data_IF_780699483973
#
_entry.id   IF_780699483973
#
_cell.length_a   1.000
_cell.length_b   1.000
_cell.length_c   1.000
_cell.angle_alpha   90.00
_cell.angle_beta   90.00
_cell.angle_gamma   90.00
#
_symmetry.space_group_name_H-M   'P 1'
#
loop_
_entity.id
_entity.type
_entity.pdbx_description
1 polymer ?
#
# COMPACT_ATOMS: atom_id res chain seq x y z
N UNK A 1 13.02 5.29 -6.87
CA UNK A 1 13.58 5.96 -6.77
C UNK A 1 14.47 6.43 -8.05
N UNK A 2 14.16 5.16 -9.23
CA UNK A 2 14.94 5.33 -10.46
C UNK A 2 14.34 6.67 -11.38
N UNK A 3 12.45 6.87 -10.90
CA UNK A 3 12.61 8.30 -11.60
C UNK A 3 13.51 9.37 -10.95
N UNK A 4 13.96 9.91 -10.12
CA UNK A 4 14.38 10.90 -9.42
C UNK A 4 15.66 11.24 -9.86
N UNK A 5 16.58 9.69 -10.26
CA UNK A 5 17.68 10.40 -10.84
C UNK A 5 18.22 10.74 -12.42
N UNK A 6 16.58 10.61 -13.40
CA UNK A 6 16.20 10.69 -14.04
C UNK A 6 16.36 12.29 -14.61
N UNK A 7 15.10 12.57 -13.63
CA UNK A 7 15.13 13.98 -13.16
C UNK A 7 16.27 14.64 -12.55
N UNK A 8 17.00 14.51 -12.26
CA UNK A 8 18.24 15.40 -11.91
C UNK A 8 19.10 15.00 -13.06
N UNK A 9 19.10 13.69 -13.94
CA UNK A 9 19.93 13.83 -15.02
C UNK A 9 19.66 14.70 -16.42
N UNK A 10 18.57 15.18 -16.34
CA UNK A 10 17.56 15.99 -17.11
C UNK A 10 17.63 17.36 -16.84
N UNK A 11 17.47 17.96 -15.76
CA UNK A 11 17.98 19.11 -15.09
C UNK A 11 19.50 19.72 -15.14
N UNK A 12 20.51 18.67 -14.77
CA UNK A 12 21.68 18.58 -15.08
C UNK A 12 21.97 18.82 -16.38
N UNK A 13 21.64 18.23 -17.32
CA UNK A 13 21.50 18.31 -18.90
C UNK A 13 21.33 19.87 -19.38
N UNK A 14 19.75 20.20 -18.69
CA UNK A 14 19.34 21.23 -19.36
C UNK A 14 20.34 22.43 -18.77
N UNK A 15 21.02 22.54 -17.82
CA UNK A 15 21.94 23.77 -16.99
C UNK A 15 22.83 23.51 -17.68
N UNK A 16 23.80 22.52 -18.30
CA UNK A 16 24.72 21.74 -18.74
C UNK A 16 25.10 22.46 -20.30
N UNK A 17 23.79 21.62 -21.21
CA UNK A 17 23.33 21.67 -22.60
C UNK A 17 22.69 23.63 -22.88
N UNK A 18 22.93 24.50 -22.52
CA UNK A 18 23.04 25.68 -22.70
C UNK A 18 24.41 26.10 -23.57
N UNK A 19 23.76 26.38 -24.74
CA UNK A 19 25.03 26.89 -25.50
C UNK A 19 25.76 28.35 -25.02
N UNK A 20 26.24 28.17 -23.94
CA UNK A 20 27.21 29.03 -23.73
C UNK A 20 27.58 30.26 -24.82
N UNK A 21 27.11 30.15 -25.64
CA UNK A 21 28.37 30.72 -26.80
C UNK A 21 29.02 32.76 -26.63
N UNK A 22 30.11 32.60 -25.99
CA UNK A 22 30.78 33.61 -26.29
C UNK A 22 30.40 34.35 -27.76
N UNK A 23 30.48 35.49 -27.24
CA UNK A 23 29.94 36.92 -28.59
C UNK A 23 31.04 36.81 -28.90
N UNK A 24 30.89 36.16 -30.74
CA UNK A 24 31.80 36.30 -31.25
C UNK A 24 31.09 37.57 -32.18
N UNK A 25 31.92 38.69 -32.18
CA UNK A 25 31.56 39.92 -33.04
C UNK A 25 31.98 39.72 -34.29
N UNK A 26 31.32 39.23 -35.22
CA UNK A 26 30.87 38.95 -36.44
C UNK A 26 30.09 39.92 -37.59
N UNK A 27 31.36 40.83 -37.69
CA UNK A 27 30.96 42.03 -38.84
C UNK A 27 31.05 41.14 -39.90
N UNK A 28 29.91 41.71 -41.00
CA UNK A 28 29.43 41.10 -41.88
C UNK A 28 28.92 42.64 -42.43
N UNK A 29 29.44 43.41 -43.15
CA UNK A 29 29.10 44.42 -44.00
C UNK A 29 28.37 44.04 -45.43
N UNK A 30 27.36 44.23 -45.42
CA UNK A 30 27.26 44.57 -47.06
C UNK A 30 25.51 45.14 -46.97
N UNK A 31 25.45 46.70 -47.44
CA UNK A 31 24.11 47.37 -48.35
C UNK A 31 23.50 47.58 -48.30
N UNK A 32 22.66 48.68 -47.49
CA UNK A 32 21.67 49.31 -48.62
C UNK A 32 20.49 48.99 -48.14
N UNK A 33 19.13 49.77 -47.65
CA UNK A 33 17.58 49.76 -47.80
C UNK A 33 17.24 50.95 -46.68
N UNK A 34 16.45 51.73 -46.70
CA UNK A 34 16.04 53.28 -45.99
C UNK A 34 15.54 52.79 -44.59
N UNK A 35 15.61 53.37 -44.34
CA UNK A 35 14.17 54.09 -42.87
C UNK A 35 13.30 53.50 -42.55
N UNK A 36 13.87 52.44 -41.22
CA UNK A 36 12.67 52.27 -40.01
C UNK A 36 13.82 52.79 -38.83
N UNK A 37 13.05 53.44 -37.97
CA UNK A 37 13.32 53.30 -36.49
C UNK A 37 14.06 52.21 -36.40
N UNK A 38 15.22 52.04 -35.53
CA UNK A 38 15.48 50.48 -35.03
C UNK A 38 14.64 49.86 -34.04
N UNK A 39 13.55 49.05 -34.23
CA UNK A 39 13.52 48.43 -33.49
C UNK A 39 14.16 47.68 -32.76
N UNK A 40 14.50 48.14 -31.47
CA UNK A 40 15.73 47.58 -30.53
C UNK A 40 15.76 46.35 -30.64
N UNK A 41 16.30 45.49 -31.57
CA UNK A 41 16.49 44.31 -31.57
C UNK A 41 16.91 43.62 -30.12
N UNK A 42 16.29 42.96 -29.92
CA UNK A 42 16.65 42.60 -28.41
C UNK A 42 18.01 41.65 -28.48
N UNK A 43 18.79 42.25 -27.21
CA UNK A 43 20.04 41.90 -27.33
C UNK A 43 20.07 40.22 -27.20
N UNK A 44 20.85 39.59 -28.29
CA UNK A 44 21.22 37.96 -27.82
C UNK A 44 21.42 37.83 -26.30
N UNK A 45 20.52 37.12 -26.37
CA UNK A 45 20.87 36.13 -25.19
C UNK A 45 22.58 35.94 -24.57
N UNK A 46 23.50 36.25 -24.14
CA UNK A 46 24.61 35.80 -24.06
C UNK A 46 25.40 36.30 -22.40
N UNK A 47 25.94 35.49 -22.22
CA UNK A 47 26.95 35.73 -20.64
C UNK A 47 28.47 36.04 -21.26
N UNK A 48 28.45 36.88 -20.55
CA UNK A 48 29.79 38.38 -20.56
C UNK A 48 30.87 36.92 -20.29
N UNK A 49 32.22 37.60 -21.08
CA UNK A 49 33.23 36.77 -20.98
C UNK A 49 34.18 36.38 -19.69
N UNK A 50 33.94 37.15 -18.56
CA UNK A 50 34.49 37.16 -17.60
C UNK A 50 33.47 36.04 -16.56
N UNK A 51 32.18 36.12 -16.36
CA UNK A 51 31.11 34.91 -16.00
C UNK A 51 30.94 33.85 -16.70
N UNK A 52 31.80 33.01 -17.91
CA UNK A 52 31.49 32.48 -18.83
C UNK A 52 32.82 31.79 -18.37
N UNK A 53 33.85 32.81 -17.84
CA UNK A 53 35.35 31.93 -17.31
C UNK A 53 35.27 31.36 -16.25
N UNK A 54 34.21 31.95 -15.59
CA UNK A 54 34.31 31.27 -13.99
C UNK A 54 32.92 30.06 -14.01
N UNK A 55 32.30 29.81 -15.11
CA UNK A 55 31.06 29.41 -15.33
C UNK A 55 31.64 28.63 -16.14
N UNK A 56 32.74 28.26 -16.89
CA UNK A 56 32.99 27.39 -17.92
C UNK A 56 32.28 25.58 -17.90
N UNK A 57 31.46 25.26 -18.83
CA UNK A 57 30.69 23.82 -18.65
C UNK A 57 31.88 22.44 -18.15
N UNK A 58 32.82 22.73 -18.88
CA UNK A 58 33.84 21.67 -18.82
C UNK A 58 34.71 21.80 -17.54
N UNK A 59 34.67 22.42 -16.78
CA UNK A 59 35.63 23.48 -15.32
C UNK A 59 34.31 22.33 -14.59
N UNK A 60 33.12 22.97 -14.55
CA UNK A 60 31.62 23.01 -13.87
C UNK A 60 31.62 21.59 -13.66
N UNK A 61 31.24 20.54 -15.04
CA UNK A 61 31.58 19.40 -15.28
C UNK A 61 32.13 18.37 -13.74
N UNK A 62 33.58 19.02 -14.49
CA UNK A 62 34.76 17.76 -14.02
C UNK A 62 34.59 18.24 -12.56
N UNK A 63 34.47 19.24 -11.61
CA UNK A 63 34.19 19.56 -10.59
C UNK A 63 33.06 18.91 -9.97
N UNK A 64 31.59 19.28 -10.36
CA UNK A 64 30.78 18.22 -10.14
C UNK A 64 30.83 16.85 -9.84
N UNK A 65 31.53 16.25 -11.17
CA UNK A 65 31.83 14.48 -11.29
C UNK A 65 33.14 14.14 -9.93
N UNK A 66 33.77 14.90 -9.90
CA UNK A 66 34.75 15.01 -8.58
C UNK A 66 33.86 15.69 -7.05
N UNK A 67 32.83 15.74 -6.93
CA UNK A 67 32.05 15.82 -6.05
C UNK A 67 33.07 17.15 -5.28
N UNK A 68 33.68 17.78 -5.79
CA UNK A 68 34.01 19.37 -5.38
C UNK A 68 33.04 20.55 -5.40
N UNK A 69 32.35 20.07 -4.84
CA UNK A 69 30.89 21.23 -4.57
C UNK A 69 31.20 22.07 -3.62
N UNK A 70 31.62 22.62 -3.11
CA UNK A 70 32.27 23.92 -2.17
C UNK A 70 33.42 25.05 -3.65
N UNK A 71 33.73 24.27 -4.17
CA UNK A 71 34.42 24.86 -5.45
C UNK A 71 33.63 25.38 -6.45
N UNK A 72 33.11 24.69 -6.83
CA UNK A 72 31.42 25.26 -7.70
C UNK A 72 30.53 26.20 -7.10
N UNK A 73 30.74 26.21 -5.74
CA UNK A 73 29.94 27.15 -5.20
C UNK A 73 30.61 28.22 -5.55
N UNK A 74 31.77 28.32 -4.74
CA UNK A 74 32.56 29.77 -4.86
C UNK A 74 32.83 30.09 -6.10
N UNK A 75 32.97 29.54 -7.36
CA UNK A 75 32.73 30.14 -8.53
C UNK A 75 31.30 30.85 -9.30
N UNK A 76 30.19 30.20 -8.85
CA UNK A 76 29.45 30.52 -8.57
C UNK A 76 28.53 31.56 -8.08
N UNK A 77 29.07 32.10 -6.52
CA UNK A 77 29.28 33.01 -5.81
C UNK A 77 30.33 34.33 -6.32
N UNK A 78 31.25 34.08 -6.57
CA UNK A 78 32.20 34.91 -7.31
C UNK A 78 31.86 35.65 -8.62
N UNK A 79 31.01 34.58 -9.63
CA UNK A 79 29.91 35.34 -10.64
C UNK A 79 28.92 35.87 -9.91
N UNK A 80 28.04 35.66 -8.96
CA UNK A 80 26.80 36.56 -8.64
C UNK A 80 27.61 37.62 -8.16
N UNK A 81 28.46 37.91 -7.51
CA UNK A 81 29.41 38.96 -7.02
C UNK A 81 29.26 40.18 -8.14
N UNK A 82 29.57 40.14 -9.30
CA UNK A 82 29.93 41.18 -10.11
C UNK A 82 28.09 41.95 -10.22
N UNK A 83 28.71 43.23 -10.81
CA UNK A 83 27.68 44.18 -10.78
C UNK A 83 27.06 44.27 -12.00
N UNK A 84 25.80 44.68 -12.29
CA UNK A 84 25.07 44.79 -13.47
C UNK A 84 24.98 43.70 -14.48
N UNK A 85 24.75 42.21 -13.88
CA UNK A 85 24.36 41.30 -14.28
C UNK A 85 22.92 41.25 -14.99
N UNK A 86 22.91 40.64 -16.16
CA UNK A 86 21.43 40.78 -16.85
C UNK A 86 20.51 39.99 -16.34
N UNK A 87 19.43 39.71 -16.80
CA UNK A 87 18.27 39.00 -16.71
C UNK A 87 18.88 36.96 -16.47
N UNK A 88 19.19 37.22 -17.96
CA UNK A 88 20.05 35.86 -19.10
C UNK A 88 20.78 35.65 -18.14
N UNK A 89 22.33 36.03 -17.40
CA UNK A 89 23.13 35.54 -16.26
C UNK A 89 22.70 35.33 -15.49
N UNK A 90 21.91 35.68 -14.60
CA UNK A 90 21.20 36.07 -13.62
C UNK A 90 20.61 34.18 -13.59
N UNK A 91 20.02 34.07 -14.94
CA UNK A 91 18.70 32.64 -15.34
C UNK A 91 20.01 31.76 -15.32
N UNK A 92 21.38 31.88 -15.59
CA UNK A 92 22.29 30.64 -15.98
C UNK A 92 22.97 30.62 -14.84
N UNK A 93 23.30 31.55 -14.03
CA UNK A 93 23.71 31.28 -12.50
C UNK A 93 23.09 30.32 -11.64
N UNK A 94 21.11 30.64 -11.17
CA UNK A 94 20.42 30.02 -11.03
C UNK A 94 20.15 28.41 -11.20
N UNK A 95 20.09 28.37 -13.07
CA UNK A 95 20.00 26.99 -13.08
C UNK A 95 21.63 26.11 -12.61
N UNK A 96 22.29 26.47 -12.62
CA UNK A 96 23.90 25.97 -12.37
C UNK A 96 23.77 25.73 -10.71
N UNK A 97 23.12 26.79 -9.24
CA UNK A 97 22.63 26.66 -8.46
C UNK A 97 21.45 25.47 -8.48
N UNK A 98 20.54 25.03 -9.16
CA UNK A 98 19.46 24.03 -9.31
C UNK A 98 20.40 22.49 -9.86
N UNK A 99 21.36 22.53 -10.16
CA UNK A 99 22.37 21.97 -10.73
C UNK A 99 22.87 20.93 -9.57
N UNK A 100 24.07 22.00 -9.00
CA UNK A 100 24.75 22.06 -7.72
C UNK A 100 23.61 21.41 -6.52
N UNK A 101 22.53 22.11 -5.98
CA UNK A 101 21.97 21.51 -5.02
C UNK A 101 21.39 20.83 -5.60
N UNK A 102 21.04 20.04 -6.49
CA UNK A 102 20.48 19.25 -6.90
C UNK A 102 21.13 17.26 -7.28
N UNK A 103 22.43 17.76 -7.28
CA UNK A 103 23.54 16.73 -7.42
C UNK A 103 24.58 16.90 -5.62
N UNK A 104 24.33 17.52 -4.88
CA UNK A 104 24.94 17.55 -3.31
C UNK A 104 23.64 17.70 -2.48
N UNK A 105 22.76 17.82 -2.87
CA UNK A 105 21.35 17.49 -1.54
C UNK A 105 21.45 18.23 -0.88
N UNK A 106 21.62 19.45 -1.45
CA UNK A 106 21.42 20.89 -0.72
C UNK A 106 19.98 21.61 -0.92
N UNK A 107 19.35 21.45 -0.26
CA UNK A 107 17.95 21.89 -0.16
C UNK A 107 18.05 23.60 -0.06
N UNK A 108 18.68 24.28 0.49
CA UNK A 108 19.30 25.41 0.83
C UNK A 108 19.74 26.17 -0.70
N UNK A 109 20.41 25.62 -1.14
CA UNK A 109 21.02 26.07 -2.83
C UNK A 109 19.41 25.61 -3.92
N UNK A 110 19.08 24.21 -3.63
CA UNK A 110 18.06 24.63 -4.83
C UNK A 110 16.86 24.72 -4.76
N UNK A 111 16.10 24.71 -3.45
CA UNK A 111 14.52 25.57 -3.40
C UNK A 111 14.78 27.07 -4.29
N UNK A 112 15.67 28.06 -3.61
CA UNK A 112 15.37 29.34 -4.04
C UNK A 112 16.07 29.13 -5.31
N UNK A 113 17.05 28.82 -6.07
CA UNK A 113 17.10 28.56 -7.46
C UNK A 113 16.28 28.55 -8.49
N UNK A 114 15.32 27.01 -7.79
CA UNK A 114 14.55 26.54 -8.79
C UNK A 114 13.19 27.49 -8.61
N UNK A 115 12.77 28.35 -7.46
CA UNK A 115 11.68 29.15 -7.76
C UNK A 115 12.64 30.30 -8.89
N UNK A 116 13.24 30.80 -8.45
CA UNK A 116 14.26 31.95 -9.18
C UNK A 116 14.08 31.77 -10.66
N UNK A 117 14.35 30.52 -10.78
CA UNK A 117 14.64 29.74 -12.61
C UNK A 117 12.62 29.94 -12.94
N UNK A 118 12.18 29.08 -12.53
CA UNK A 118 10.63 29.12 -13.00
C UNK A 118 10.05 30.25 -13.09
N UNK A 119 10.53 31.41 -12.08
CA UNK A 119 9.71 32.78 -11.90
C UNK A 119 10.42 33.72 -13.22
N UNK A 120 11.44 33.26 -13.94
CA UNK A 120 12.25 34.17 -14.99
C UNK A 120 11.52 34.14 -15.96
N UNK A 121 10.71 33.14 -16.70
CA UNK A 121 9.44 33.75 -17.79
C UNK A 121 10.93 32.90 -19.18
N UNK A 122 11.61 32.45 -18.39
CA UNK A 122 12.79 31.83 -19.83
C UNK A 122 12.40 30.70 -19.91
N UNK A 123 12.15 29.62 -19.41
CA UNK A 123 11.94 28.57 -19.48
C UNK A 123 10.68 28.47 -20.77
N UNK A 124 10.75 26.96 -21.56
CA UNK A 124 10.35 26.25 -22.46
C UNK A 124 9.01 25.45 -21.75
N UNK A 125 7.70 25.83 -22.02
CA UNK A 125 6.67 24.75 -21.73
C UNK A 125 6.78 23.68 -20.90
N UNK A 126 7.63 22.81 -21.63
CA UNK A 126 7.88 21.39 -20.84
C UNK A 126 9.05 21.89 -19.59
N UNK A 127 10.28 22.34 -19.74
CA UNK A 127 11.08 22.88 -18.96
C UNK A 127 10.38 22.89 -17.33
N UNK A 128 9.38 24.42 -17.98
CA UNK A 128 8.53 24.98 -16.72
C UNK A 128 8.09 23.61 -16.00
N UNK A 129 7.36 22.78 -15.96
CA UNK A 129 6.64 21.85 -15.95
C UNK A 129 7.73 20.86 -15.46
N UNK A 130 8.88 20.93 -15.76
CA UNK A 130 9.78 19.69 -15.05
C UNK A 130 10.56 20.31 -13.45
N UNK A 131 11.01 21.49 -13.81
CA UNK A 131 11.43 22.55 -12.78
C UNK A 131 10.40 22.78 -12.20
N UNK A 132 8.91 23.14 -12.23
CA UNK A 132 8.21 22.83 -11.15
C UNK A 132 7.60 21.37 -9.98
N UNK A 133 7.73 20.51 -11.15
CA UNK A 133 7.81 18.94 -10.58
C UNK A 133 9.07 18.81 -9.52
N UNK A 134 10.27 19.37 -9.86
CA UNK A 134 11.78 19.33 -8.93
C UNK A 134 11.72 20.30 -8.05
N UNK A 135 10.85 21.41 -7.95
CA UNK A 135 10.41 22.05 -6.67
C UNK A 135 9.71 21.41 -5.48
N UNK A 136 8.58 20.65 -6.17
CA UNK A 136 7.41 20.16 -5.61
C UNK A 136 8.34 18.94 -4.49
N UNK A 137 9.13 18.51 -5.82
CA UNK A 137 10.08 16.76 -4.90
C UNK A 137 11.11 17.60 -3.53
N UNK A 138 11.72 18.89 -3.82
CA UNK A 138 12.56 19.48 -2.99
C UNK A 138 11.76 20.13 -1.97
N UNK A 139 10.67 20.26 -1.73
CA UNK A 139 9.95 20.70 -0.63
C UNK A 139 9.49 19.51 0.27
N UNK A 140 9.31 18.29 -0.45
CA UNK A 140 8.66 17.03 -0.40
C UNK A 140 10.06 16.72 0.74
N UNK A 141 11.00 16.11 -0.14
CA UNK A 141 12.11 16.11 0.62
C UNK A 141 12.57 16.54 1.83
N UNK A 142 12.94 17.99 2.31
CA UNK A 142 12.44 18.81 2.87
C UNK A 142 11.45 18.62 3.84
N UNK A 143 10.48 17.94 3.74
CA UNK A 143 9.37 17.59 4.44
C UNK A 143 8.58 19.01 4.79
N UNK A 144 8.39 19.76 3.86
CA UNK A 144 7.89 20.73 3.47
C UNK A 144 6.37 20.71 2.67
N UNK A 145 5.54 19.46 3.49
CA UNK A 145 4.99 19.14 2.86
C UNK A 145 3.43 20.26 2.33
N UNK A 146 3.15 21.03 3.20
CA UNK A 146 2.27 21.79 2.28
C UNK A 146 3.01 22.59 1.67
N UNK A 147 3.97 23.14 1.43
CA UNK A 147 4.12 23.78 -0.06
C UNK A 147 4.79 22.75 -1.44
N UNK A 148 4.74 21.51 -0.94
CA UNK A 148 4.78 20.63 -1.89
C UNK A 148 3.80 20.44 -2.53
N UNK A 149 2.70 20.38 -1.53
CA UNK A 149 0.96 19.83 -2.41
C UNK A 149 1.04 21.34 -3.04
N UNK A 150 1.43 22.72 -3.07
CA UNK A 150 0.67 23.55 -3.57
C UNK A 150 1.90 23.72 -5.08
N UNK A 151 3.01 23.03 -5.37
CA UNK A 151 4.24 23.03 -6.30
C UNK A 151 3.34 21.57 -7.07
N UNK A 152 2.69 20.94 -6.17
CA UNK A 152 2.55 19.44 -7.14
C UNK A 152 0.90 20.13 -7.59
N UNK A 153 0.34 20.73 -6.91
CA UNK A 153 -1.03 20.93 -7.92
C UNK A 153 -0.55 22.35 -8.63
N UNK A 154 0.33 22.87 -8.51
CA UNK A 154 0.35 23.60 -9.88
C UNK A 154 1.04 22.76 -10.93
N UNK A 155 2.07 21.48 -10.98
CA UNK A 155 2.66 21.15 -11.62
C UNK A 155 1.09 20.74 -12.52
N UNK A 156 -0.29 19.68 -11.76
CA UNK A 156 -1.33 19.72 -12.38
C UNK A 156 -1.69 20.43 -13.37
N UNK A 157 -1.72 21.58 -13.13
CA UNK A 157 -3.01 23.25 -13.34
C UNK A 157 -1.94 23.01 -14.94
N UNK A 158 -0.70 23.12 -14.98
CA UNK A 158 0.19 23.99 -15.80
C UNK A 158 0.51 22.83 -17.11
N UNK A 159 0.67 21.26 -16.52
CA UNK A 159 1.02 19.96 -17.50
C UNK A 159 0.00 19.53 -17.84
N UNK A 160 -1.37 19.84 -17.32
CA UNK A 160 -2.26 18.44 -17.47
C UNK A 160 -2.37 17.63 -17.01
N UNK A 161 -1.04 17.25 -16.23
CA UNK A 161 -0.78 15.78 -16.00
C UNK A 161 -0.79 15.55 -14.33
N UNK A 162 -2.43 14.90 -13.92
CA UNK A 162 -2.71 14.89 -13.17
C UNK A 162 -2.13 13.54 -11.94
N UNK A 163 -1.95 12.87 -13.02
CA UNK A 163 -1.55 11.29 -12.32
C UNK A 163 -0.32 10.85 -11.98
N UNK A 164 0.58 11.47 -12.37
CA UNK A 164 2.06 11.24 -12.03
C UNK A 164 2.31 11.64 -10.59
N UNK A 165 1.99 13.20 -10.27
CA UNK A 165 1.92 13.57 -9.09
C UNK A 165 0.90 13.10 -7.89
N UNK A 166 -0.01 12.65 -8.13
CA UNK A 166 -1.02 12.18 -7.45
C UNK A 166 -0.48 11.63 -6.24
N UNK A 167 0.34 10.77 -6.47
CA UNK A 167 0.35 9.60 -4.98
C UNK A 167 1.29 10.74 -4.03
N UNK A 168 2.03 11.39 -4.79
CA UNK A 168 2.88 12.57 -3.82
C UNK A 168 2.30 13.41 -2.94
N UNK A 169 1.12 13.61 -3.49
CA UNK A 169 -0.01 14.92 -3.03
C UNK A 169 -0.79 13.99 -1.54
N UNK A 170 -1.31 12.94 -2.09
CA UNK A 170 -1.67 11.93 -0.74
C UNK A 170 -1.14 11.65 -0.20
N UNK A 171 0.35 11.19 -0.28
CA UNK A 171 1.28 10.79 0.43
C UNK A 171 1.78 12.07 1.47
N UNK A 172 1.92 13.36 0.84
CA UNK A 172 1.85 14.79 1.38
C UNK A 172 1.06 15.03 2.76
N UNK A 173 -0.60 15.03 1.71
CA UNK A 173 -1.52 14.97 3.57
C UNK A 173 -1.54 14.10 4.26
N UNK A 174 -1.11 13.14 4.18
CA UNK A 174 -0.82 12.00 5.19
C UNK A 174 0.42 12.65 5.88
N UNK A 175 1.30 12.39 5.47
CA UNK A 175 3.01 13.07 6.60
C UNK A 175 2.70 14.04 6.90
N UNK A 176 1.51 15.33 6.77
CA UNK A 176 1.66 16.54 7.03
C UNK A 176 0.11 16.32 8.36
N UNK A 177 -0.33 15.22 8.66
CA UNK A 177 -1.41 14.66 9.33
C UNK A 177 -2.65 15.29 9.14
N UNK A 178 -2.68 16.10 7.56
CA UNK A 178 -4.03 15.94 7.28
C UNK A 178 -4.84 14.77 6.32
N UNK A 179 -5.04 14.20 7.52
CA UNK A 179 -5.50 12.58 7.36
C UNK A 179 -7.22 12.48 6.44
N UNK A 180 -7.85 13.45 7.43
CA UNK A 180 -9.03 13.76 6.66
C UNK A 180 -9.31 13.85 4.95
N UNK A 181 -7.90 14.69 4.30
CA UNK A 181 -7.81 14.66 2.66
C UNK A 181 -7.07 13.41 2.33
N UNK A 182 -6.19 13.00 2.89
CA UNK A 182 -5.57 11.50 2.27
C UNK A 182 -7.03 10.47 2.45
N UNK A 183 -7.71 10.20 3.61
CA UNK A 183 -8.87 9.48 3.41
C UNK A 183 -9.82 9.71 2.10
N UNK A 184 -10.18 11.05 1.89
CA UNK A 184 -11.15 11.69 0.60
C UNK A 184 -10.46 11.37 -0.62
N UNK A 185 -9.00 11.51 -0.87
CA UNK A 185 -8.59 11.37 -2.04
C UNK A 185 -7.96 9.64 -2.35
N UNK A 186 -7.95 9.09 -1.25
CA UNK A 186 -7.56 7.49 -1.31
C UNK A 186 -8.62 6.74 -1.68
N UNK A 187 -9.81 7.01 -1.24
CA UNK A 187 -11.15 6.24 -0.76
C UNK A 187 -11.88 6.71 -2.77
N UNK A 188 -11.73 7.93 -3.24
CA UNK A 188 -11.65 8.40 -4.66
C UNK A 188 -10.57 7.58 -5.72
N UNK A 189 -9.76 7.56 -5.13
CA UNK A 189 -8.97 6.81 -6.33
C UNK A 189 -9.40 5.33 -6.30
N UNK A 190 -9.33 4.35 -5.35
CA UNK A 190 -10.07 3.28 -5.31
C UNK A 190 -11.45 3.48 -6.00
N UNK A 191 -12.32 4.12 -5.41
CA UNK A 191 -13.57 4.26 -6.16
C UNK A 191 -13.24 4.09 -7.66
N UNK A 192 -12.33 4.78 -8.16
CA UNK A 192 -12.23 4.79 -10.05
C UNK A 192 -11.26 3.96 -10.36
N UNK A 193 -10.60 2.93 -9.37
CA UNK A 193 -9.66 2.06 -10.28
C UNK A 193 -10.44 1.09 -10.17
N UNK A 194 -11.84 0.73 -9.05
CA UNK A 194 -12.90 -0.36 -9.32
C UNK A 194 -13.57 -0.02 -10.14
N UNK A 195 -13.96 1.24 -10.89
CA UNK A 195 -14.77 1.23 -12.13
C UNK A 195 -14.23 1.17 -13.20
N UNK A 196 -12.46 1.31 -13.14
CA UNK A 196 -12.05 0.99 -14.52
C UNK A 196 -11.61 -0.64 -14.18
N UNK A 197 -11.96 -1.09 -13.66
CA UNK A 197 -11.12 -2.32 -13.71
C UNK A 197 -9.90 -2.87 -13.34
N UNK A 198 -9.68 -1.65 -12.58
CA UNK A 198 -7.74 -1.35 -11.78
C UNK A 198 -7.41 -2.23 -10.47
N UNK A 199 -6.78 -2.58 -10.49
CA UNK A 199 -6.15 -2.88 -9.13
C UNK A 199 -5.15 -1.86 -9.05
N UNK A 200 -6.08 -1.40 -7.31
CA UNK A 200 -5.09 -0.59 -6.33
C UNK A 200 -3.60 -1.29 -6.04
N UNK A 201 -2.87 0.01 -6.18
CA UNK A 201 -1.47 -0.47 -5.42
C UNK A 201 -1.85 -0.79 -4.03
N UNK A 202 -0.61 -1.78 -3.99
CA UNK A 202 -0.17 -2.11 -2.45
C UNK A 202 -0.11 -0.83 -1.43
N UNK A 203 0.91 0.00 -2.45
CA UNK A 203 1.43 1.72 -1.24
C UNK A 203 0.41 2.21 -0.77
N UNK A 204 -0.90 2.44 -1.87
CA UNK A 204 -2.28 2.88 -1.69
C UNK A 204 -3.07 2.16 -0.86
N UNK A 205 -3.06 1.07 -0.73
CA UNK A 205 -4.09 0.53 0.33
C UNK A 205 -3.23 0.50 1.33
N UNK A 206 -2.32 0.52 2.17
CA UNK A 206 -1.31 0.52 3.10
C UNK A 206 -1.49 1.83 3.98
N UNK A 207 -1.05 2.64 2.48
CA UNK A 207 -1.52 4.24 2.85
C UNK A 207 -2.89 4.40 3.79
N UNK A 208 -4.25 3.81 3.04
CA UNK A 208 -5.56 4.06 3.58
C UNK A 208 -5.74 3.64 4.82
N UNK A 209 -5.68 2.21 5.06
CA UNK A 209 -5.10 1.03 6.47
C UNK A 209 -4.86 2.02 7.74
N UNK A 210 -3.21 2.55 7.22
CA UNK A 210 -3.00 3.74 8.34
C UNK A 210 -3.48 4.75 8.74
N UNK A 211 -4.20 5.31 7.79
CA UNK A 211 -4.88 6.89 7.90
C UNK A 211 -6.01 6.21 8.78
N UNK A 212 -6.76 5.33 8.42
CA UNK A 212 -7.78 4.53 9.35
C UNK A 212 -7.37 4.18 10.81
N UNK A 213 -6.16 3.61 11.20
CA UNK A 213 -5.68 3.45 12.08
C UNK A 213 -5.30 4.57 12.94
N UNK A 214 -4.40 5.68 12.12
CA UNK A 214 -4.04 6.99 12.93
C UNK A 214 -5.57 7.48 13.58
N UNK A 215 -6.34 7.64 12.64
CA UNK A 215 -7.77 8.29 12.78
C UNK A 215 -8.40 7.62 13.85
N UNK A 216 -8.39 6.59 14.07
CA UNK A 216 -9.12 5.33 14.98
C UNK A 216 -10.46 5.09 14.10
N UNK A 217 -10.40 5.63 13.36
CA UNK A 217 -11.65 4.61 12.43
C UNK A 217 -11.43 3.61 11.89
N UNK A 218 -12.06 2.33 12.36
CA UNK A 218 -12.44 1.30 11.98
C UNK A 218 -12.87 0.91 10.43
N UNK A 219 -13.78 1.67 10.41
CA UNK A 219 -14.47 1.31 9.06
C UNK A 219 -13.21 2.01 7.58
N UNK A 220 -12.54 2.82 8.20
CA UNK A 220 -11.74 3.10 6.78
C UNK A 220 -10.62 1.99 6.92
N UNK A 221 -10.57 1.44 8.22
CA UNK A 221 -9.50 0.42 8.27
C UNK A 221 -9.74 -0.79 7.20
N UNK A 222 -11.28 -1.39 8.19
CA UNK A 222 -11.71 -2.35 7.47
C UNK A 222 -11.97 -2.71 5.72
N UNK A 223 -12.42 -1.25 5.51
CA UNK A 223 -12.02 -0.98 3.85
C UNK A 223 -11.04 -1.78 2.82
N UNK A 224 -9.47 -0.79 3.71
CA UNK A 224 -8.42 -1.22 3.30
C UNK A 224 -7.48 -2.35 3.44
N UNK A 225 -8.22 -3.42 4.58
CA UNK A 225 -7.74 -4.70 4.73
C UNK A 225 -8.38 -5.66 3.65
N UNK A 226 -10.03 -5.23 3.40
CA UNK A 226 -10.55 -6.31 2.77
C UNK A 226 -9.78 -6.02 0.78
N UNK A 227 -9.23 -4.82 0.74
CA UNK A 227 -9.34 -4.70 -0.48
C UNK A 227 -7.16 -5.60 -0.39
N UNK A 228 -6.82 -4.97 0.58
CA UNK A 228 -5.33 -5.94 1.41
C UNK A 228 -5.37 -7.65 0.54
N UNK A 229 -6.09 -8.44 1.15
CA UNK A 229 -6.33 -9.61 1.29
C UNK A 229 -7.39 -9.72 0.13
N UNK A 230 -7.84 -9.30 -0.64
CA UNK A 230 -8.53 -9.67 -2.34
C UNK A 230 -7.24 -9.40 -2.93
N UNK A 231 -6.60 -8.32 -2.80
CA UNK A 231 -5.44 -8.17 -3.84
C UNK A 231 -3.72 -8.64 -3.86
N UNK A 232 -3.71 -8.59 -2.66
CA UNK A 232 -2.41 -8.76 -2.35
C UNK A 232 -2.26 -9.88 -0.43
N UNK A 233 -3.40 -10.95 -0.62
CA UNK A 233 -3.11 -12.01 0.46
C UNK A 233 -1.75 -12.35 0.83
N UNK A 234 -1.74 -11.89 2.45
CA UNK A 234 -0.55 -12.66 3.54
C UNK A 234 -1.52 -12.59 4.70
N UNK A 235 -0.53 -13.71 5.37
CA UNK A 235 -1.09 -14.40 6.54
C UNK A 235 -1.59 -13.29 7.43
N UNK A 236 -0.51 -11.90 7.59
CA UNK A 236 -0.66 -10.95 8.57
C UNK A 236 -2.21 -9.84 8.13
N UNK A 237 -2.16 -10.05 7.08
CA UNK A 237 -3.50 -8.87 6.56
C UNK A 237 -4.67 -9.72 6.93
N UNK A 238 -4.85 -11.03 7.13
CA UNK A 238 -5.89 -12.10 7.26
C UNK A 238 -5.93 -11.92 8.19
N UNK A 239 -5.24 -12.02 9.67
CA UNK A 239 -5.27 -11.94 11.21
C UNK A 239 -5.23 -10.64 11.35
N UNK A 240 -4.98 -9.40 10.79
CA UNK A 240 -5.25 -8.10 10.90
C UNK A 240 -7.09 -7.59 10.36
N UNK A 241 -7.09 -8.12 9.44
CA UNK A 241 -9.17 -7.97 9.17
C UNK A 241 -9.64 -8.79 10.02
N UNK A 242 -9.38 -10.13 10.43
CA UNK A 242 -10.27 -10.74 11.32
C UNK A 242 -10.06 -10.32 12.58
N UNK A 243 -8.90 -10.04 13.66
CA UNK A 243 -8.60 -9.20 15.10
C UNK A 243 -9.76 -7.97 15.00
N UNK A 244 -9.43 -7.04 13.63
CA UNK A 244 -10.25 -6.10 13.52
C UNK A 244 -11.70 -6.07 13.93
N UNK A 245 -12.61 -7.16 12.97
CA UNK A 245 -13.77 -7.56 12.47
C UNK A 245 -14.54 -7.88 14.26
N UNK A 246 -13.49 -8.83 14.87
CA UNK A 246 -13.63 -9.01 16.52
C UNK A 246 -14.18 -8.30 16.93
N UNK A 247 -13.63 -7.03 16.82
CA UNK A 247 -12.98 -5.72 17.96
C UNK A 247 -14.22 -4.76 17.91
N UNK A 248 -15.36 -5.47 16.89
CA UNK A 248 -16.00 -3.89 16.43
C UNK A 248 -17.03 -4.14 17.19
N UNK A 249 -17.81 -3.00 18.17
CA UNK A 249 -18.95 -2.56 18.42
C UNK A 249 -20.32 -3.45 17.78
N UNK A 250 -20.80 -4.70 18.66
CA UNK A 250 -21.80 -5.22 18.17
C UNK A 250 -21.24 -6.56 17.37
N UNK A 251 -20.08 -7.17 17.39
CA UNK A 251 -19.34 -8.37 17.46
C UNK A 251 -20.23 -9.10 18.24
N UNK A 252 -20.45 -10.56 17.73
CA UNK A 252 -21.09 -11.14 18.55
C UNK A 252 -20.38 -12.35 19.01
N UNK A 253 -19.61 -12.38 20.24
CA UNK A 253 -18.64 -13.72 20.89
C UNK A 253 -19.15 -15.09 20.44
N UNK A 254 -20.58 -15.45 20.34
CA UNK A 254 -21.06 -16.78 19.48
C UNK A 254 -20.28 -17.31 18.23
N UNK A 255 -19.53 -15.81 17.81
CA UNK A 255 -19.01 -16.63 15.64
C UNK A 255 -17.37 -16.72 16.70
N UNK A 256 -17.19 -16.81 17.74
CA UNK A 256 -15.62 -17.09 18.28
C UNK A 256 -15.00 -18.09 17.20
N UNK A 257 -15.77 -18.94 17.41
CA UNK A 257 -15.60 -20.38 16.54
C UNK A 257 -15.66 -20.33 15.02
N UNK A 258 -16.13 -19.71 14.40
CA UNK A 258 -16.63 -19.64 12.81
C UNK A 258 -15.40 -18.45 12.69
N UNK A 259 -14.77 -17.44 13.39
CA UNK A 259 -13.81 -16.87 12.83
C UNK A 259 -12.14 -17.42 13.16
N UNK A 260 -12.13 -18.52 14.09
CA UNK A 260 -11.27 -18.96 14.26
C UNK A 260 -11.21 -20.50 12.73
N UNK A 261 -12.05 -20.80 12.74
CA UNK A 261 -12.43 -21.04 11.27
C UNK A 261 -12.19 -20.95 9.84
N UNK A 262 -12.41 -19.37 9.88
CA UNK A 262 -11.44 -18.88 8.68
C UNK A 262 -10.26 -18.23 9.33
N UNK A 263 -9.94 -17.84 9.94
CA UNK A 263 -8.40 -17.83 10.60
C UNK A 263 -7.78 -18.73 9.83
N UNK A 264 -8.27 -20.37 10.25
CA UNK A 264 -7.83 -21.45 10.10
C UNK A 264 -7.45 -21.94 8.53
N UNK A 265 -8.22 -21.27 7.61
CA UNK A 265 -8.75 -21.12 6.50
C UNK A 265 -7.30 -20.45 5.21
N UNK A 266 -7.74 -19.34 6.07
CA UNK A 266 -6.82 -18.10 5.47
C UNK A 266 -5.75 -17.92 5.64
N UNK A 267 -4.73 -18.41 6.48
CA UNK A 267 -3.85 -18.52 6.79
C UNK A 267 -3.06 -19.54 6.55
N UNK A 268 -1.64 -19.45 5.90
CA UNK A 268 -0.79 -20.61 6.45
C UNK A 268 -0.52 -21.37 7.78
N UNK A 269 -0.30 -20.51 8.89
CA UNK A 269 0.38 -21.12 9.99
C UNK A 269 -0.90 -20.40 11.23
N UNK A 270 -2.01 -20.41 12.10
CA UNK A 270 -2.31 -19.46 13.16
C UNK A 270 -1.01 -19.56 14.27
N UNK A 271 -1.17 -18.89 15.64
CA UNK A 271 -0.61 -18.32 16.55
C UNK A 271 -0.86 -20.07 17.01
N UNK A 272 0.24 -19.70 18.23
CA UNK A 272 -0.25 -21.34 18.61
C UNK A 272 -1.56 -21.19 19.85
N UNK A 273 -1.52 -20.11 20.39
CA UNK A 273 -3.37 -19.64 21.45
C UNK A 273 -4.21 -19.88 20.14
N UNK A 274 -4.43 -19.44 19.06
CA UNK A 274 -5.05 -19.76 18.11
C UNK A 274 -6.15 -21.06 17.77
N UNK A 275 -4.88 -22.41 17.81
CA UNK A 275 -4.77 -23.39 17.48
C UNK A 275 -5.32 -24.63 18.76
N UNK A 276 -5.11 -23.91 19.57
CA UNK A 276 -5.75 -24.11 21.23
C UNK A 276 -6.87 -23.53 21.45
N UNK A 277 -7.25 -22.48 21.11
CA UNK A 277 -8.78 -21.69 21.25
C UNK A 277 -9.32 -22.76 20.42
N UNK A 278 -8.85 -22.40 19.08
CA UNK A 278 -10.18 -23.09 17.82
C UNK A 278 -10.03 -24.89 18.25
N UNK A 279 -9.26 -25.30 18.67
CA UNK A 279 -9.62 -26.91 19.22
C UNK A 279 -10.83 -27.50 20.51
N UNK A 280 -10.41 -26.06 21.53
CA UNK A 280 -11.32 -26.11 22.75
C UNK A 280 -12.21 -25.72 22.29
N UNK A 281 -12.46 -24.71 22.05
CA UNK A 281 -14.16 -24.45 20.96
C UNK A 281 -14.51 -25.48 20.20
N UNK A 282 -14.01 -25.90 19.29
CA UNK A 282 -14.30 -27.21 18.55
C UNK A 282 -15.38 -28.16 19.55
N UNK A 283 -14.58 -29.07 20.48
CA UNK A 283 -14.89 -29.50 21.73
C UNK A 283 -15.68 -29.22 22.12
N UNK A 284 -15.98 -28.02 22.99
CA UNK A 284 -17.22 -27.58 23.57
C UNK A 284 -18.51 -26.98 22.33
N UNK A 285 -18.35 -27.67 21.07
CA UNK A 285 -19.34 -26.80 20.36
C UNK A 285 -19.87 -28.55 20.07
N UNK A 286 -18.83 -29.50 20.22
CA UNK A 286 -19.35 -31.24 19.90
C UNK A 286 -19.21 -31.62 18.62
N UNK A 287 -17.85 -30.60 18.14
CA UNK A 287 -16.90 -31.50 16.82
C UNK A 287 -15.81 -31.87 17.01
N UNK A 288 -15.30 -32.87 17.73
CA UNK A 288 -14.07 -33.32 18.03
C UNK A 288 -13.13 -33.78 17.14
N UNK A 289 -13.61 -33.95 16.04
CA UNK A 289 -12.79 -34.70 14.79
C UNK A 289 -12.23 -33.03 14.24
N UNK A 290 -12.72 -31.94 14.14
CA UNK A 290 -12.59 -30.62 13.41
C UNK A 290 -11.27 -30.06 14.64
N UNK A 291 -11.63 -30.32 16.13
CA UNK A 291 -10.50 -30.36 17.12
C UNK A 291 -9.27 -30.75 16.72
N UNK A 292 -9.33 -32.16 17.02
CA UNK A 292 -8.31 -33.34 16.39
C UNK A 292 -7.48 -32.67 14.89
N UNK A 293 -8.00 -32.66 13.87
CA UNK A 293 -7.65 -31.58 12.97
C UNK A 293 -6.37 -30.61 13.08
N UNK A 294 -7.30 -29.58 14.01
CA UNK A 294 -7.02 -27.84 14.53
C UNK A 294 -5.60 -28.68 15.05
N UNK A 295 -5.41 -29.54 16.25
CA UNK A 295 -4.36 -29.49 16.75
C UNK A 295 -3.15 -30.53 16.26
N UNK A 296 -3.77 -31.50 15.13
CA UNK A 296 -2.86 -32.03 14.23
C UNK A 296 -1.92 -31.30 13.54
N UNK A 297 -2.76 -30.54 13.03
CA UNK A 297 -2.16 -29.21 12.44
C UNK A 297 -1.04 -28.45 12.81
N UNK A 298 -1.57 -28.08 13.88
CA UNK A 298 -0.53 -27.10 14.78
C UNK A 298 0.73 -28.00 15.82
N UNK A 299 0.58 -28.95 15.64
CA UNK A 299 1.94 -29.65 15.98
C UNK A 299 2.73 -30.30 14.59
N UNK A 300 1.99 -30.73 13.58
CA UNK A 300 2.62 -30.42 12.02
C UNK A 300 3.38 -29.31 11.83
N UNK A 301 2.90 -28.15 12.03
CA UNK A 301 3.51 -26.75 11.55
C UNK A 301 4.54 -26.57 12.64
N UNK A 302 5.00 -27.13 13.70
CA UNK A 302 6.22 -26.91 14.88
C UNK A 302 5.75 -26.27 15.94
N UNK A 303 4.79 -25.41 15.70
CA UNK A 303 4.50 -24.16 16.56
C UNK A 303 3.56 -24.48 18.07
N UNK A 304 3.21 -26.14 17.98
CA UNK A 304 2.78 -26.77 19.37
C UNK A 304 3.73 -27.62 19.44
N UNK A 305 3.29 -28.13 20.88
CA UNK A 305 4.12 -29.23 21.46
C UNK A 305 5.59 -28.90 21.74
N UNK A 306 5.86 -27.51 21.99
CA UNK A 306 7.29 -27.42 22.99
C UNK A 306 7.13 -26.22 23.34
N UNK A 307 8.20 -25.96 24.39
CA UNK A 307 7.98 -24.68 25.44
C UNK A 307 7.24 -25.20 26.60
N UNK A 308 6.56 -24.16 27.32
CA UNK A 308 6.43 -23.90 28.90
C UNK A 308 5.18 -24.83 28.67
N UNK A 309 3.96 -24.28 27.48
CA UNK A 309 2.61 -24.59 27.16
C UNK A 309 2.65 -26.03 26.02
N UNK A 310 3.55 -26.99 26.38
CA UNK A 310 3.73 -28.10 25.14
C UNK A 310 3.20 -29.33 25.86
N UNK A 311 3.68 -29.46 27.11
CA UNK A 311 2.70 -30.58 27.92
C UNK A 311 0.84 -29.99 28.44
N UNK A 312 0.70 -29.26 28.05
CA UNK A 312 -0.63 -28.43 28.18
C UNK A 312 -1.73 -28.42 26.63
N UNK A 313 -0.78 -28.29 25.62
CA UNK A 313 -1.20 -28.37 23.79
C UNK A 313 -1.82 -30.02 23.69
N UNK A 314 -0.58 -30.61 24.16
CA UNK A 314 -0.55 -32.35 24.03
C UNK A 314 -1.66 -32.64 25.08
N UNK A 315 -2.24 -32.29 26.07
CA UNK A 315 -3.20 -33.03 26.48
C UNK A 315 -4.52 -32.97 25.71
N UNK A 316 -4.73 -31.54 25.75
CA UNK A 316 -5.93 -31.04 24.39
C UNK A 316 -6.17 -31.93 23.02
N UNK A 317 -5.00 -32.27 22.37
CA UNK A 317 -4.90 -32.71 21.60
C UNK A 317 -4.92 -34.43 22.04
N UNK A 318 -4.41 -34.85 22.78
CA UNK A 318 -4.92 -36.27 23.26
C UNK A 318 -6.34 -36.93 23.53
N UNK A 319 -7.25 -35.75 24.47
CA UNK A 319 -8.45 -35.12 24.40
C UNK A 319 -9.31 -35.11 23.06
N UNK A 320 -8.78 -34.69 22.12
CA UNK A 320 -9.13 -34.43 21.10
C UNK A 320 -9.59 -35.78 20.25
N UNK A 321 -8.18 -36.62 20.06
CA UNK A 321 -7.92 -37.37 19.66
C UNK A 321 -9.03 -38.70 20.20
N UNK A 322 -9.25 -38.71 21.78
CA UNK A 322 -10.04 -39.47 22.11
C UNK A 322 -11.28 -39.45 21.61
N UNK A 323 -12.13 -38.14 22.15
CA UNK A 323 -13.29 -37.78 21.93
C UNK A 323 -13.37 -37.57 20.31
N UNK A 324 -12.65 -37.56 19.45
CA UNK A 324 -13.17 -38.27 17.69
C UNK A 324 -13.22 -39.34 17.66
N UNK A 325 -12.63 -40.35 18.29
CA UNK A 325 -12.54 -41.91 18.20
C UNK A 325 -14.19 -42.22 18.28
N UNK A 326 -14.61 -41.66 19.69
CA UNK A 326 -16.00 -41.86 20.05
C UNK A 326 -16.79 -41.18 19.53
N UNK A 327 -17.06 -40.38 18.86
CA UNK A 327 -17.89 -39.83 17.86
C UNK A 327 -18.11 -40.25 16.86
N UNK A 328 -16.60 -40.84 16.04
CA UNK A 328 -16.78 -41.31 14.60
C UNK A 328 -17.74 -43.02 15.26
N UNK A 329 -17.82 -43.46 15.97
CA UNK A 329 -18.43 -44.59 16.54
C UNK A 329 -19.89 -44.18 16.52
N UNK A 330 -20.15 -43.25 17.14
CA UNK A 330 -21.64 -43.02 17.80
C UNK A 330 -22.09 -42.29 16.35
N UNK A 331 -21.85 -41.37 15.98
CA UNK A 331 -22.38 -40.42 15.34
C UNK A 331 -23.92 -40.89 14.41
N UNK A 332 -23.43 -41.78 13.86
CA UNK A 332 -24.84 -42.52 13.22
C UNK A 332 -26.18 -42.88 14.01
N UNK A 333 -25.85 -42.92 15.35
CA UNK A 333 -27.08 -43.04 16.30
C UNK A 333 -27.76 -42.14 16.22
N UNK A 334 -27.48 -40.91 15.86
CA UNK A 334 -28.02 -39.35 16.76
C UNK A 334 -29.07 -38.92 15.51
N UNK A 335 -28.87 -39.37 14.29
CA UNK A 335 -29.39 -39.05 12.97
C UNK A 335 -30.90 -39.11 12.74
N UNK A 336 -31.24 -40.67 13.82
CA UNK A 336 -32.86 -40.62 13.88
C UNK A 336 -33.62 -39.20 14.51
N UNK A 337 -32.67 -39.38 15.76
CA UNK A 337 -33.21 -38.15 16.31
C UNK A 337 -33.38 -36.78 16.46
N UNK A 338 -32.20 -36.31 15.57
CA UNK A 338 -31.95 -35.34 14.51
C UNK A 338 -32.84 -35.43 13.97
N UNK A 339 -33.70 -36.40 12.72
CA UNK A 339 -34.42 -36.18 12.26
C UNK A 339 -35.95 -35.62 12.39
N UNK A 340 -36.26 -36.48 13.99
CA UNK A 340 -37.56 -36.20 15.01
C UNK A 340 -37.74 -35.04 15.15
N UNK A 341 -36.48 -34.31 15.64
CA UNK A 341 -36.40 -32.75 16.12
C UNK A 341 -37.95 -31.77 15.56
N UNK A 342 -37.96 -31.28 16.24
CA UNK A 342 -39.08 -30.16 15.69
C UNK A 342 -38.27 -28.94 15.39
N UNK A 343 -37.13 -28.76 15.57
CA UNK A 343 -36.26 -27.50 14.58
C UNK A 343 -35.27 -28.30 14.00
N UNK A 344 -34.73 -27.48 13.32
CA UNK A 344 -33.17 -27.92 11.92
C UNK A 344 -31.72 -28.19 12.61
N UNK A 345 -31.56 -27.44 13.96
CA UNK A 345 -30.67 -26.88 14.26
C UNK A 345 -29.73 -28.93 14.64
N UNK A 346 -29.92 -29.50 15.55
CA UNK A 346 -29.49 -30.62 15.26
C UNK A 346 -29.14 -31.52 14.01
N UNK A 347 -29.70 -31.01 12.79
CA UNK A 347 -29.44 -31.80 11.26
C UNK A 347 -28.27 -30.61 10.89
N UNK A 348 -28.06 -29.51 11.18
CA UNK A 348 -27.35 -28.75 11.05
C UNK A 348 -25.92 -28.87 11.57
N UNK A 349 -25.63 -28.87 13.10
CA UNK A 349 -24.68 -29.83 13.74
C UNK A 349 -24.01 -30.99 13.31
N UNK A 350 -25.32 -32.12 13.23
CA UNK A 350 -24.60 -33.79 12.35
C UNK A 350 -24.35 -32.88 11.39
N UNK A 351 -24.78 -33.05 10.33
CA UNK A 351 -24.20 -32.87 9.35
C UNK A 351 -22.63 -31.62 9.05
N UNK A 352 -22.67 -30.37 9.86
CA UNK A 352 -21.55 -30.32 9.72
C UNK A 352 -20.42 -31.14 10.69
N UNK A 353 -21.08 -31.94 11.49
CA UNK A 353 -19.86 -33.39 11.95
C UNK A 353 -19.38 -34.44 11.15
N UNK A 354 -20.12 -34.40 10.11
CA UNK A 354 -19.78 -35.04 9.01
C UNK A 354 -18.92 -34.62 7.82
N UNK A 355 -19.09 -33.30 7.52
CA UNK A 355 -18.66 -32.45 7.04
C UNK A 355 -16.81 -32.40 7.33
N UNK A 356 -16.87 -32.22 9.00
CA UNK A 356 -15.12 -32.37 9.62
C UNK A 356 -14.63 -33.50 9.28
N UNK A 357 -15.26 -34.57 9.21
CA UNK A 357 -15.47 -36.52 8.94
C UNK A 357 -14.82 -36.47 7.39
N UNK A 358 -14.50 -35.71 6.37
CA UNK A 358 -15.02 -35.02 4.98
C UNK A 358 -15.73 -36.26 4.58
N UNK A 359 -17.24 -36.56 4.93
CA UNK A 359 -18.36 -37.26 4.13
C UNK A 359 -19.23 -35.96 3.95
N UNK A 360 -18.37 -35.09 2.95
CA UNK A 360 -19.14 -33.89 2.53
C UNK A 360 -20.42 -34.23 1.85
N UNK A 361 -21.11 -34.99 1.00
CA UNK A 361 -22.49 -35.06 0.22
C UNK A 361 -22.98 -35.26 1.53
N UNK A 362 -23.00 -36.21 1.91
CA UNK A 362 -24.32 -36.66 3.40
C UNK A 362 -23.95 -35.28 4.66
N UNK A 363 -23.17 -34.84 4.36
CA UNK A 363 -22.88 -33.51 5.46
C UNK A 363 -23.51 -32.14 5.45
N UNK A 364 -23.63 -32.15 3.67
CA UNK A 364 -24.35 -30.75 3.39
C UNK A 364 -25.44 -31.29 3.23
N UNK A 365 -26.39 -32.38 2.46
CA UNK A 365 -27.70 -32.72 2.79
C UNK A 365 -28.06 -32.28 4.11
N UNK A 366 -27.40 -32.92 5.02
CA UNK A 366 -28.03 -32.72 6.85
C UNK A 366 -27.84 -31.59 7.01
N UNK A 367 -27.43 -30.50 6.53
CA UNK A 367 -27.16 -29.27 6.73
C UNK A 367 -28.67 -28.35 6.19
N UNK A 368 -28.33 -28.90 4.89
CA UNK A 368 -29.68 -28.64 4.05
C UNK A 368 -30.81 -28.68 4.44
N UNK A 369 -31.47 -29.79 5.15
CA UNK A 369 -32.23 -30.27 5.57
C UNK A 369 -32.81 -29.44 6.90
N UNK A 370 -31.95 -29.34 7.59
CA UNK A 370 -31.60 -29.00 8.89
C UNK A 370 -32.16 -27.21 8.44
N UNK A 371 -31.89 -26.79 7.54
CA UNK A 371 -32.24 -25.11 7.47
C UNK A 371 -33.26 -25.38 6.68
N UNK A 372 -34.35 -26.43 5.60
CA UNK A 372 -35.50 -26.39 5.38
C UNK A 372 -36.41 -26.28 6.26
N UNK A 373 -35.90 -27.50 7.55
CA UNK A 373 -37.11 -27.50 8.78
C UNK A 373 -36.97 -26.18 9.43
N UNK A 374 -36.27 -25.31 9.50
CA UNK A 374 -36.14 -23.96 10.23
C UNK A 374 -35.33 -24.14 11.36
N UNK A 375 -34.44 -23.21 11.07
CA UNK A 375 -33.67 -22.44 12.64
C UNK A 375 -34.00 -21.40 13.40
N UNK A 376 -34.52 -21.87 14.67
CA UNK A 376 -35.40 -20.55 15.40
C UNK A 376 -34.11 -19.10 16.09
N UNK A 377 -33.27 -19.40 16.66
CA UNK A 377 -32.03 -18.83 16.86
C UNK A 377 -30.86 -18.68 15.73
N UNK A 378 -30.53 -17.59 15.16
CA UNK A 378 -29.13 -17.21 14.23
C UNK A 378 -29.40 -17.59 12.80
N UNK A 379 -30.67 -18.07 12.17
CA UNK A 379 -30.73 -18.97 11.17
C UNK A 379 -29.54 -17.97 9.98
N UNK A 380 -28.82 -17.24 10.26
CA UNK A 380 -27.30 -17.08 8.85
C UNK A 380 -26.15 -17.73 9.70
N UNK A 381 -26.22 -18.10 11.31
CA UNK A 381 -25.37 -19.32 11.72
C UNK A 381 -25.41 -20.12 10.82
N UNK A 382 -26.31 -20.50 11.17
CA UNK A 382 -26.56 -22.11 10.12
C UNK A 382 -26.07 -22.29 8.34
N UNK A 383 -26.37 -20.78 8.16
CA UNK A 383 -25.94 -20.19 6.48
C UNK A 383 -24.60 -20.18 6.25
N UNK A 384 -24.21 -19.89 7.20
CA UNK A 384 -22.38 -19.29 7.20
C UNK A 384 -21.93 -20.80 7.30
N UNK A 385 -22.42 -21.62 7.95
CA UNK A 385 -22.17 -22.85 8.66
C UNK A 385 -22.19 -23.92 7.10
N UNK A 386 -23.10 -23.83 6.20
CA UNK A 386 -23.43 -24.52 5.05
C UNK A 386 -21.70 -23.84 4.15
N UNK A 387 -22.26 -22.48 3.86
CA UNK A 387 -21.23 -21.58 3.15
C UNK A 387 -19.59 -22.69 3.41
N UNK A 388 -19.42 -22.11 4.41
CA UNK A 388 -17.58 -22.53 4.81
C UNK A 388 -17.66 -24.36 4.75
N UNK A 389 -19.40 -25.36 4.46
CA UNK A 389 -19.06 -26.79 4.44
C UNK A 389 -19.08 -26.83 2.82
N UNK A 390 -19.72 -25.78 2.01
CA UNK A 390 -19.53 -26.07 0.46
C UNK A 390 -18.11 -25.21 -0.02
N UNK A 391 -17.52 -24.68 0.60
CA UNK A 391 -15.67 -24.50 0.84
C UNK A 391 -14.74 -25.66 0.83
N UNK A 392 -14.93 -26.25 2.19
CA UNK A 392 -14.41 -27.45 2.50
C UNK A 392 -14.63 -28.47 1.34
N UNK A 393 -16.00 -28.59 1.31
CA UNK A 393 -15.69 -29.65 -0.11
C UNK A 393 -15.28 -29.19 -1.54
N UNK A 394 -15.05 -27.87 -1.74
CA UNK A 394 -14.59 -27.59 -3.21
C UNK A 394 -15.84 -26.83 -4.38
N UNK A 395 -16.40 -26.69 -3.32
CA UNK A 395 -17.68 -26.34 -4.15
C UNK A 395 -18.10 -25.04 -4.21
N UNK A 396 -17.43 -24.44 -4.79
CA UNK A 396 -16.85 -22.87 -4.52
C UNK A 396 -18.47 -21.70 -5.15
N UNK A 397 -18.95 -22.40 -6.11
CA UNK A 397 -19.92 -21.92 -6.64
C UNK A 397 -21.43 -21.69 -5.27
N UNK A 398 -21.85 -22.50 -5.38
CA UNK A 398 -22.68 -22.72 -3.92
C UNK A 398 -22.25 -22.03 -3.12
N UNK A 399 -20.66 -22.11 -2.15
CA UNK A 399 -20.29 -21.77 -1.06
C UNK A 399 -20.87 -20.20 -1.40
N UNK A 400 -20.14 -19.07 -2.46
CA UNK A 400 -20.28 -17.79 -2.84
C UNK A 400 -21.59 -17.55 -2.95
N UNK A 401 -22.48 -18.51 -3.36
CA UNK A 401 -24.17 -18.30 -3.31
C UNK A 401 -24.68 -18.07 -1.99
N UNK A 402 -24.22 -19.30 -1.04
CA UNK A 402 -25.17 -19.48 0.34
C UNK A 402 -24.79 -17.95 0.64
N UNK A 403 -23.10 -17.76 1.22
CA UNK A 403 -22.86 -16.98 1.70
C UNK A 403 -23.02 -15.74 1.58
N UNK A 404 -23.44 -15.06 0.14
CA UNK A 404 -24.07 -13.81 0.17
C UNK A 404 -24.76 -13.41 0.35
N UNK A 405 -26.29 -14.25 0.78
CA UNK A 405 -27.86 -14.57 0.96
C UNK A 405 -27.56 -13.86 2.94
N UNK A 406 -26.65 -14.15 3.15
CA UNK A 406 -26.09 -13.23 4.75
C UNK A 406 -26.04 -12.27 4.69
N UNK A 407 -26.78 -11.43 5.44
CA UNK A 407 -26.80 -10.19 5.54
C UNK A 407 -26.97 -9.38 7.14
N UNK A 408 -26.92 -10.09 8.19
CA UNK A 408 -26.56 -9.78 9.94
C UNK A 408 -25.30 -8.98 10.12
N UNK A 409 -25.35 -8.26 10.75
CA UNK A 409 -24.62 -6.93 11.26
C UNK A 409 -23.51 -6.85 12.21
N UNK A 410 -24.10 -8.41 13.06
CA UNK A 410 -23.28 -8.57 14.35
C UNK A 410 -21.95 -9.53 14.01
N UNK A 411 -21.68 -9.48 12.97
CA UNK A 411 -20.43 -9.95 12.47
C UNK A 411 -20.50 -11.16 11.79
N UNK A 412 -21.52 -11.65 11.17
CA UNK A 412 -22.21 -12.60 10.45
C UNK A 412 -22.18 -12.68 8.87
N UNK A 413 -22.71 -11.43 8.64
CA UNK A 413 -22.19 -10.53 7.37
C UNK A 413 -20.60 -10.45 7.25
N UNK A 414 -19.78 -9.98 8.18
CA UNK A 414 -18.44 -9.54 7.18
C UNK A 414 -17.80 -10.79 7.47
N UNK A 415 -17.53 -11.85 8.55
CA UNK A 415 -17.41 -13.49 8.08
C UNK A 415 -17.96 -13.90 6.85
N UNK A 416 -19.47 -13.69 6.40
CA UNK A 416 -19.47 -14.32 5.02
C UNK A 416 -19.23 -13.70 3.49
N UNK A 417 -19.01 -12.56 3.57
CA UNK A 417 -17.89 -11.74 2.91
C UNK A 417 -16.66 -12.43 2.79
N UNK A 418 -15.76 -12.63 4.33
CA UNK A 418 -14.35 -12.83 4.30
C UNK A 418 -13.91 -14.45 3.67
N UNK A 419 -15.17 -15.00 3.90
CA UNK A 419 -15.22 -16.47 3.00
C UNK A 419 -15.44 -16.01 1.87
N UNK A 420 -15.98 -15.11 0.99
CA UNK A 420 -16.32 -14.79 -0.36
C UNK A 420 -14.89 -14.38 -1.14
N UNK A 421 -14.40 -13.57 0.07
CA UNK A 421 -12.97 -12.85 -0.64
C UNK A 421 -11.67 -14.43 -0.66
N UNK A 422 -11.46 -14.49 0.75
CA UNK A 422 -10.66 -16.11 0.14
C UNK A 422 -11.35 -17.21 -1.00
N UNK A 423 -12.86 -17.48 -0.73
CA UNK A 423 -12.82 -18.27 -2.09
C UNK A 423 -12.48 -17.53 -3.57
N UNK A 424 -12.30 -16.45 -3.66
CA UNK A 424 -11.81 -15.35 -4.98
C UNK A 424 -10.51 -15.01 -4.87
N UNK A 425 -9.60 -15.56 -4.02
CA UNK A 425 -8.44 -15.00 -3.76
C UNK A 425 -7.64 -15.52 -5.13
N UNK A 426 -6.53 -14.97 -5.84
CA UNK A 426 -6.07 -15.39 -6.92
C UNK A 426 -4.99 -16.98 -6.21
N UNK A 427 -4.88 -17.47 -7.21
CA UNK A 427 -3.94 -18.87 -6.72
C UNK A 427 -2.96 -18.50 -6.81
N UNK A 428 -2.46 -19.12 -5.54
CA UNK A 428 -1.12 -18.24 -4.63
C UNK A 428 -0.30 -17.52 -5.22
N UNK A 429 0.20 -16.70 -5.79
CA UNK A 429 1.29 -16.15 -6.62
C UNK A 429 2.59 -15.84 -5.54
N UNK A 430 3.41 -16.27 -5.66
CA UNK A 430 4.37 -16.34 -5.09
C UNK A 430 4.90 -14.88 -3.67
N UNK A 431 5.24 -14.81 -3.05
CA UNK A 431 5.36 -13.87 -2.19
C UNK A 431 5.41 -12.66 -2.30
N UNK A 432 4.93 -11.41 -3.07
CA UNK A 432 5.56 -10.08 -3.19
C UNK A 432 6.42 -10.08 -1.96
N UNK A 433 8.03 -9.85 -2.01
CA UNK A 433 9.05 -9.37 -1.83
C UNK A 433 8.36 -8.16 -0.29
N UNK A 434 8.47 -8.96 1.03
CA UNK A 434 8.25 -7.76 2.45
C UNK A 434 9.44 -6.49 2.14
N UNK A 435 8.77 -5.26 1.88
CA UNK A 435 9.51 -3.74 2.20
C UNK A 435 10.64 -4.12 2.59
N UNK A 436 12.15 -4.04 1.79
CA UNK A 436 13.48 -3.74 2.54
C UNK A 436 13.10 -2.89 3.85
N UNK A 437 13.36 -3.58 4.84
CA UNK A 437 14.04 -2.47 6.26
C UNK A 437 14.85 -1.61 5.66
N UNK A 438 14.89 -0.15 5.71
CA UNK A 438 15.59 1.08 5.60
C UNK A 438 16.72 0.32 6.04
N UNK A 439 17.74 0.48 5.31
CA UNK A 439 19.37 0.27 6.03
C UNK A 439 19.95 0.74 7.59
N UNK A 440 19.72 -0.08 8.16
CA UNK A 440 20.34 0.74 9.29
C UNK A 440 22.03 1.73 9.35
N UNK A 441 21.78 2.75 10.01
CA UNK A 441 22.99 3.45 9.49
C UNK A 441 24.04 2.36 10.10
N UNK A 442 25.22 2.63 9.74
CA UNK A 442 26.37 2.17 9.31
C UNK A 442 26.67 2.76 11.00
N UNK A 443 27.41 1.99 12.30
CA UNK A 443 28.57 2.66 13.28
C UNK A 443 29.43 3.30 12.70
N UNK A 444 29.28 4.60 13.11
CA UNK A 444 30.37 5.90 13.02
C UNK A 444 31.70 4.75 13.28
N UNK A 445 32.86 4.80 12.62
CA UNK A 445 34.08 4.35 12.40
C UNK A 445 34.73 5.50 13.61
N UNK A 446 35.08 4.81 14.89
CA UNK A 446 35.88 5.60 16.36
C UNK A 446 36.63 5.71 15.75
N UNK A 447 37.66 7.45 15.58
CA UNK A 447 38.79 7.65 14.93
C UNK A 447 39.89 7.22 15.96
N UNK A 448 41.10 6.66 15.57
CA UNK A 448 42.27 6.68 15.80
C UNK A 448 43.28 7.21 14.51
#
# INVERSE_FOLDING_TARGET
MSQFRLARISLVLAAIGLNLAPALLGMSASAQAADAAPAVAAKPDTVRPEIFKLLDPAIIKTLMDAKNYPEVQSRIDQADAMPDKTPYETFVLNRLRVALGSISGNNAIAIPALEATIASGRLTKTEQGDFIQALANFHFNAKDYPKAIIWFTRYQQETGDTVKVRPYIIRAYYLSNDFAKAKTELLADLQAEEKAGKQPTIDELQLLANTGAKTKDPATFLIAMEQLVKFYPSDDYWSDLISRTQSKAGYAPRLDLDTLRLERAAVKTMAPDEYTGLAQLALTAGFPVEAKKTMDAGFAAGVLGSGANGAAQKKIRDQANKSAADDQKNIASGEASAAKAKDGIGLVNLGYAYVTMDQFDKGLDLIQKGIAKGVAKHPDDAMLRLGYSYAMAGRKDEAIKTLSAIQGNDGVGDLARFWILWLNRPAAAAPAAAPAAAPAAAPAAAAQ
#
